data_IF_248500481348
#
_entry.id   IF_248500481348
#
_cell.length_a   1.000
_cell.length_b   1.000
_cell.length_c   1.000
_cell.angle_alpha   90.00
_cell.angle_beta   90.00
_cell.angle_gamma   90.00
#
_symmetry.space_group_name_H-M   'P 1'
#
loop_
_entity.id
_entity.type
_entity.pdbx_description
1 polymer ?
#
# COMPACT_ATOMS: atom_id res chain seq x y z
N UNK A 1 -21.26 5.56 7.26
CA UNK A 1 -20.18 5.33 6.43
C UNK A 1 -19.80 4.11 5.50
N UNK A 2 -19.96 4.03 4.59
CA UNK A 2 -19.75 2.83 3.28
C UNK A 2 -18.03 3.09 4.08
N UNK A 3 -17.95 1.36 2.89
CA UNK A 3 -16.00 1.21 3.47
C UNK A 3 -15.23 2.31 2.47
N UNK A 4 -15.63 2.97 1.07
CA UNK A 4 -15.37 3.16 0.38
C UNK A 4 -15.13 5.02 0.91
N UNK A 5 -15.91 5.55 1.61
CA UNK A 5 -15.80 6.58 2.02
C UNK A 5 -15.05 6.98 3.02
N UNK A 6 -14.89 5.57 3.92
CA UNK A 6 -13.95 5.64 5.16
C UNK A 6 -12.39 5.89 3.84
N UNK A 7 -12.44 5.20 3.51
CA UNK A 7 -11.03 5.08 2.70
C UNK A 7 -10.44 6.02 1.27
N UNK A 8 -11.18 6.66 1.35
CA UNK A 8 -11.55 8.23 0.89
C UNK A 8 -10.48 9.49 1.53
N UNK A 9 -10.25 8.91 2.61
CA UNK A 9 -9.66 9.81 4.04
C UNK A 9 -7.90 9.47 3.79
N UNK A 10 -7.92 8.58 3.48
CA UNK A 10 -6.11 7.49 3.29
C UNK A 10 -6.43 7.93 2.00
N UNK A 11 -6.83 8.00 0.74
CA UNK A 11 -6.01 7.37 -0.60
C UNK A 11 -5.31 8.54 -1.34
N UNK A 12 -5.26 9.41 -0.73
CA UNK A 12 -4.53 10.50 -1.25
C UNK A 12 -2.93 10.07 -0.92
N UNK A 13 -2.77 9.34 0.33
CA UNK A 13 -1.35 8.80 1.08
C UNK A 13 -0.91 7.96 -0.10
N UNK A 14 -1.97 7.01 -0.95
CA UNK A 14 -1.92 5.60 -1.82
C UNK A 14 -1.29 6.70 -3.01
N UNK A 15 -2.53 7.57 -3.74
CA UNK A 15 -1.76 8.00 -5.12
C UNK A 15 -0.54 8.81 -4.82
N UNK A 16 -0.06 9.37 -3.17
CA UNK A 16 1.05 10.06 -3.48
C UNK A 16 2.57 9.25 -3.22
N UNK A 17 2.33 8.06 -2.65
CA UNK A 17 3.15 6.65 -2.71
C UNK A 17 3.30 6.33 -3.98
N UNK A 18 2.52 6.00 -5.04
CA UNK A 18 2.24 5.89 -6.33
C UNK A 18 3.26 6.58 -7.00
N UNK A 19 3.48 8.10 -7.07
CA UNK A 19 4.01 8.51 -7.77
C UNK A 19 5.26 8.63 -7.06
N UNK A 20 5.73 8.60 -5.93
CA UNK A 20 6.91 8.44 -5.40
C UNK A 20 8.18 6.99 -5.97
N UNK A 21 7.06 5.91 -6.02
CA UNK A 21 7.72 4.89 -6.73
C UNK A 21 7.28 3.96 -7.79
N UNK A 22 7.99 3.67 -8.57
CA UNK A 22 7.74 2.81 -9.88
C UNK A 22 7.25 0.90 -9.53
N UNK A 23 6.14 0.20 -9.92
CA UNK A 23 6.14 -1.08 -9.49
C UNK A 23 6.07 -1.64 -10.25
N UNK A 24 7.08 -2.41 -11.33
CA UNK A 24 6.23 -2.93 -12.53
C UNK A 24 4.91 -3.69 -12.84
N UNK A 25 4.22 -3.40 -13.87
CA UNK A 25 3.43 -3.83 -14.31
C UNK A 25 1.92 -3.17 -13.48
N UNK A 26 2.38 -2.60 -12.51
CA UNK A 26 1.41 -1.93 -11.45
C UNK A 26 0.38 -0.56 -12.37
N UNK A 27 -0.94 -0.41 -12.35
CA UNK A 27 -1.85 0.34 -13.09
C UNK A 27 -1.98 1.47 -11.46
N UNK A 28 -2.94 2.41 -11.82
CA UNK A 28 -3.34 3.16 -10.78
C UNK A 28 -4.40 1.97 -9.90
N UNK A 29 -5.32 1.12 -10.86
CA UNK A 29 -6.25 0.14 -10.08
C UNK A 29 -5.31 -0.48 -8.95
N UNK A 30 -4.14 -0.91 -9.63
CA UNK A 30 -3.53 -1.87 -8.84
C UNK A 30 -2.95 -1.36 -7.51
N UNK A 31 -2.34 0.06 -7.16
CA UNK A 31 -2.27 0.97 -6.39
C UNK A 31 -3.65 1.45 -5.36
N UNK A 32 -4.85 1.37 -5.72
CA UNK A 32 -5.75 1.41 -5.47
C UNK A 32 -6.81 0.29 -4.47
N UNK A 33 -6.54 -0.84 -5.25
CA UNK A 33 -6.33 -2.33 -4.74
C UNK A 33 -5.76 -2.74 -3.74
N UNK A 34 -4.59 -2.15 -3.43
CA UNK A 34 -3.58 -2.74 -2.61
C UNK A 34 -4.06 -1.67 -1.40
N UNK A 35 -4.03 -0.59 -1.62
CA UNK A 35 -4.71 0.86 -0.59
C UNK A 35 -5.79 0.22 0.16
N UNK A 36 -6.64 -0.08 -0.89
CA UNK A 36 -7.59 -0.81 0.29
C UNK A 36 -7.87 -2.07 0.71
N UNK A 37 -6.93 -2.82 0.17
CA UNK A 37 -6.31 -4.51 1.09
C UNK A 37 -6.14 -3.98 2.61
N UNK A 38 -4.60 -2.90 2.31
CA UNK A 38 -4.05 -2.20 3.70
C UNK A 38 -4.99 -1.47 4.27
N UNK A 39 -6.05 -0.68 4.07
CA UNK A 39 -6.85 -0.24 4.91
C UNK A 39 -8.20 -1.26 5.59
N UNK A 40 -8.33 -1.68 5.00
CA UNK A 40 -9.36 -3.20 5.45
C UNK A 40 -8.37 -3.60 6.37
N UNK A 41 -7.55 -4.24 6.23
CA UNK A 41 -6.50 -5.27 7.16
C UNK A 41 -6.36 -4.16 8.84
N UNK A 42 -6.16 -2.82 8.39
CA UNK A 42 -5.75 -2.35 9.71
C UNK A 42 -6.81 -1.81 10.24
N UNK A 43 -8.26 -1.65 10.04
CA UNK A 43 -9.70 -1.95 10.34
C UNK A 43 -10.02 -2.67 11.07
N UNK A 44 -9.80 -4.26 10.44
CA UNK A 44 -9.34 -5.48 11.30
C UNK A 44 -8.61 -5.22 12.57
N UNK A 45 -8.08 -5.08 12.20
CA UNK A 45 -6.41 -4.89 13.24
C UNK A 45 -6.77 -3.92 14.59
N UNK A 46 -7.74 -2.72 14.63
CA UNK A 46 -7.96 -1.86 14.83
C UNK A 46 -9.39 -0.96 14.77
N UNK A 47 -10.76 -1.63 15.23
CA UNK A 47 -11.84 -1.33 14.87
C UNK A 47 -12.01 0.27 15.19
N UNK A 48 -11.53 0.85 16.00
CA UNK A 48 -11.75 2.31 16.92
C UNK A 48 -10.71 3.21 15.63
N UNK A 49 -10.02 2.84 14.33
CA UNK A 49 -9.08 3.67 13.78
C UNK A 49 -9.46 4.51 12.95
N UNK A 50 -11.08 4.54 12.61
CA UNK A 50 -11.57 5.49 11.90
C UNK A 50 -12.18 6.78 12.48
N UNK A 51 -12.22 6.53 14.12
CA UNK A 51 -12.34 7.67 14.63
C UNK A 51 -11.73 8.79 15.14
N UNK A 52 -10.17 8.43 15.25
CA UNK A 52 -8.94 8.68 15.19
C UNK A 52 -8.01 9.38 13.72
N UNK A 53 -8.23 10.52 13.01
CA UNK A 53 -7.93 10.50 11.66
C UNK A 53 -6.25 10.82 12.05
N UNK A 54 -5.77 11.62 12.94
CA UNK A 54 -4.41 11.41 12.81
C UNK A 54 -3.44 10.21 13.24
N UNK A 55 -3.90 9.00 13.98
CA UNK A 55 -3.70 7.76 14.20
C UNK A 55 -3.75 7.03 12.99
N UNK A 56 -5.06 6.93 12.53
CA UNK A 56 -5.47 6.81 10.89
C UNK A 56 -4.26 6.97 9.92
N UNK A 57 -4.09 8.39 9.84
CA UNK A 57 -3.15 8.50 8.76
C UNK A 57 -1.85 7.97 9.19
N UNK A 58 -1.01 7.84 10.24
CA UNK A 58 -0.04 7.67 10.57
C UNK A 58 -0.16 6.21 10.41
N UNK A 59 -0.57 5.47 10.94
CA UNK A 59 -0.57 3.84 11.00
C UNK A 59 -0.87 3.20 9.28
N UNK A 60 -1.71 4.28 8.54
CA UNK A 60 -1.96 3.82 7.33
C UNK A 60 -0.39 4.14 6.56
N UNK A 61 -0.48 5.18 6.80
CA UNK A 61 1.29 5.34 5.93
C UNK A 61 2.10 4.53 5.99
N UNK A 62 2.12 4.60 7.49
CA UNK A 62 3.47 3.62 7.92
C UNK A 62 3.31 1.72 7.46
N UNK A 63 2.19 1.39 7.75
CA UNK A 63 1.89 0.16 6.80
C UNK A 63 1.89 0.07 5.46
N UNK A 64 1.72 1.00 4.72
CA UNK A 64 1.41 1.21 3.25
C UNK A 64 2.47 1.32 3.30
N UNK A 65 3.17 1.88 3.13
CA UNK A 65 4.70 2.60 2.75
C UNK A 65 5.71 0.28 2.78
N UNK A 66 5.02 0.43 4.10
CA UNK A 66 6.07 -1.24 4.17
C UNK A 66 5.93 -2.12 3.29
N UNK A 67 4.64 -1.97 2.98
CA UNK A 67 3.66 -2.96 1.89
C UNK A 67 4.47 -2.99 1.11
N UNK A 68 4.84 -1.89 0.13
CA UNK A 68 5.14 -1.22 -0.89
C UNK A 68 6.59 -1.79 -0.94
N UNK A 69 7.31 -1.53 0.03
CA UNK A 69 8.60 -2.03 0.06
C UNK A 69 9.59 -3.07 0.18
N UNK A 70 7.95 -4.24 0.56
CA UNK A 70 8.36 -5.60 0.61
C UNK A 70 8.09 -6.24 -0.56
N UNK A 71 6.84 -5.31 -1.95
CA UNK A 71 6.81 -5.82 -3.40
C UNK A 71 7.92 -5.45 -4.25
N UNK A 72 8.62 -4.46 -3.62
CA UNK A 72 10.00 -3.97 -4.61
C UNK A 72 11.18 -4.48 -4.17
N UNK A 73 11.15 -5.06 -2.96
CA UNK A 73 12.12 -6.10 -2.14
C UNK A 73 11.82 -7.42 -3.12
N UNK A 74 10.72 -7.70 -3.08
CA UNK A 74 10.58 -9.24 -4.13
C UNK A 74 11.25 -8.97 -5.60
N UNK A 75 10.74 -7.82 -5.85
CA UNK A 75 10.38 -7.63 -7.59
C UNK A 75 12.23 -7.73 -7.92
N UNK A 76 13.05 -7.20 -7.15
CA UNK A 76 14.63 -6.96 -7.00
C UNK A 76 15.06 -8.45 -6.93
N UNK A 77 14.83 -9.06 -5.51
CA UNK A 77 14.93 -10.47 -5.80
C UNK A 77 14.41 -11.95 -6.63
N UNK A 78 13.71 -11.48 -7.73
CA UNK A 78 13.36 -12.26 -8.58
C UNK A 78 14.02 -11.86 -9.84
N UNK A 79 14.26 -10.42 -10.46
CA UNK A 79 15.24 -9.84 -11.15
C UNK A 79 16.60 -10.62 -11.03
N UNK A 80 17.05 -10.47 -9.94
CA UNK A 80 18.22 -10.90 -9.71
C UNK A 80 18.74 -12.76 -9.66
N UNK A 81 17.80 -13.05 -9.61
CA UNK A 81 17.48 -14.53 -9.70
C UNK A 81 17.85 -15.03 -11.29
N UNK A 82 16.78 -14.29 -12.20
CA UNK A 82 16.84 -14.61 -13.80
C UNK A 82 18.39 -14.07 -13.97
N UNK A 83 19.04 -12.48 -13.62
CA UNK A 83 19.98 -12.29 -14.18
C UNK A 83 21.11 -13.74 -13.61
N UNK A 84 21.33 -14.10 -13.06
CA UNK A 84 21.87 -15.45 -12.32
C UNK A 84 21.98 -16.39 -13.33
N UNK A 85 20.71 -16.70 -13.55
CA UNK A 85 20.57 -18.25 -14.67
C UNK A 85 20.84 -17.78 -15.91
N UNK A 86 21.01 -16.46 -16.55
CA UNK A 86 21.25 -16.49 -17.46
C UNK A 86 22.72 -15.96 -18.09
N UNK A 87 23.90 -16.72 -17.28
CA UNK A 87 25.13 -16.97 -17.31
C UNK A 87 25.62 -18.08 -17.37
#
# INVERSE_FOLDING_TARGET
MNFKERYEKVQWIVRRCARDYYVHLWENSDWEQEGMLIYHQLEESHPDISQDESRLYRYFKTKFRNHIHDILRKQESQKRRFDRQSL
#
